data_IF_517342174911
#
_entry.id   IF_517342174911
#
_cell.length_a   1.000
_cell.length_b   1.000
_cell.length_c   1.000
_cell.angle_alpha   90.00
_cell.angle_beta   90.00
_cell.angle_gamma   90.00
#
_symmetry.space_group_name_H-M   'P 1'
#
loop_
_entity.id
_entity.type
_entity.pdbx_description
1 polymer ?
#
# COMPACT_ATOMS: atom_id res chain seq x y z
N UNK A 1 0.10 -9.31 22.38
CA UNK A 1 0.35 -10.21 20.89
C UNK A 1 0.29 -9.29 19.84
N UNK A 2 1.35 -8.88 19.32
CA UNK A 2 1.19 -8.08 17.89
C UNK A 2 0.28 -9.20 17.08
N UNK A 3 -0.65 -8.76 15.96
CA UNK A 3 -0.96 -9.41 15.40
C UNK A 3 -0.34 -8.57 14.00
N UNK A 4 0.09 -9.53 12.78
CA UNK A 4 0.61 -8.27 11.48
C UNK A 4 -0.65 -8.48 10.93
N UNK A 5 -1.50 -6.94 10.85
CA UNK A 5 -2.27 -6.41 9.47
C UNK A 5 -2.40 -7.13 8.28
N UNK A 6 -1.16 -7.25 7.86
CA UNK A 6 -0.79 -7.57 6.38
C UNK A 6 0.44 -8.54 6.51
N UNK A 7 0.34 -9.56 6.00
CA UNK A 7 1.54 -10.29 6.24
C UNK A 7 2.79 -10.22 4.82
N UNK A 8 3.68 -10.70 4.93
CA UNK A 8 5.16 -10.20 4.41
C UNK A 8 5.07 -11.17 2.81
N UNK A 9 4.15 -12.38 2.53
CA UNK A 9 3.54 -12.49 1.54
C UNK A 9 2.49 -11.41 0.92
N UNK A 10 1.78 -11.21 1.25
CA UNK A 10 1.21 -9.96 0.64
C UNK A 10 1.50 -8.85 0.41
N UNK A 11 2.41 -8.54 0.80
CA UNK A 11 3.26 -6.90 0.65
C UNK A 11 4.13 -7.24 -0.43
N UNK A 12 4.71 -8.69 -0.43
CA UNK A 12 5.61 -9.08 -1.68
C UNK A 12 4.76 -9.03 -2.77
N UNK A 13 3.51 -9.76 -2.90
CA UNK A 13 2.60 -9.90 -4.31
C UNK A 13 2.33 -8.08 -4.72
N UNK A 14 1.99 -7.44 -3.57
CA UNK A 14 1.66 -6.10 -4.03
C UNK A 14 2.95 -5.37 -4.44
N UNK A 15 3.63 -5.42 -4.21
CA UNK A 15 5.38 -4.87 -3.97
C UNK A 15 5.63 -5.05 -5.56
N UNK A 16 5.36 -6.63 -5.76
CA UNK A 16 5.63 -7.42 -7.28
C UNK A 16 4.51 -6.34 -8.57
N UNK A 17 3.19 -5.94 -7.95
CA UNK A 17 2.27 -5.62 -8.85
C UNK A 17 2.98 -4.61 -9.05
N UNK A 18 3.08 -3.75 -7.64
CA UNK A 18 3.88 -1.94 -8.23
C UNK A 18 5.19 -2.24 -9.17
N UNK A 19 5.56 -2.85 -8.81
CA UNK A 19 7.00 -2.93 -9.75
C UNK A 19 7.00 -3.19 -11.22
N UNK A 20 6.14 -4.48 -11.35
CA UNK A 20 6.24 -5.15 -12.76
C UNK A 20 4.89 -3.98 -13.39
N UNK A 21 3.84 -3.62 -13.05
CA UNK A 21 3.32 -3.23 -13.61
C UNK A 21 3.23 -1.86 -14.43
N UNK A 22 4.10 -1.35 -14.56
CA UNK A 22 4.70 0.19 -14.80
C UNK A 22 3.98 1.04 -14.49
N UNK A 23 2.93 1.34 -13.38
CA UNK A 23 2.13 2.38 -12.69
C UNK A 23 3.04 3.08 -12.45
N UNK A 24 1.72 4.40 -12.90
CA UNK A 24 1.91 5.55 -12.61
C UNK A 24 1.36 5.97 -10.95
N UNK A 25 1.62 7.31 -10.83
CA UNK A 25 1.33 7.35 -9.43
C UNK A 25 -0.01 7.45 -8.96
N UNK A 26 -1.05 7.68 -9.77
CA UNK A 26 -2.79 7.56 -9.68
C UNK A 26 -3.01 5.82 -9.66
N UNK A 27 -2.23 5.07 -10.86
CA UNK A 27 -2.51 3.84 -10.46
C UNK A 27 -2.23 3.22 -9.64
N UNK A 28 -0.56 3.51 -8.71
CA UNK A 28 0.05 2.72 -7.37
C UNK A 28 -1.13 3.16 -6.61
N UNK A 29 -1.45 4.25 -6.17
CA UNK A 29 -2.66 4.69 -5.47
C UNK A 29 -3.87 4.12 -5.38
N UNK A 30 -4.77 3.28 -6.68
CA UNK A 30 -5.46 3.34 -6.85
C UNK A 30 -5.46 1.43 -6.22
N UNK A 31 -4.03 0.92 -6.88
CA UNK A 31 -3.68 -0.66 -6.21
C UNK A 31 -3.99 -0.64 -4.88
N UNK A 32 -3.26 0.03 -4.39
CA UNK A 32 -3.56 0.51 -3.02
C UNK A 32 -4.78 1.20 -2.47
N UNK A 33 -5.61 1.34 -2.87
CA UNK A 33 -6.85 1.58 -2.52
C UNK A 33 -7.76 0.45 -2.84
N UNK A 34 -7.50 -0.60 -3.45
CA UNK A 34 -8.27 -1.69 -4.16
C UNK A 34 -8.21 -2.60 -3.07
N UNK A 35 -6.48 -2.84 -2.74
CA UNK A 35 -6.02 -4.05 -1.69
C UNK A 35 -6.77 -3.60 -0.03
N UNK A 36 -6.62 -2.19 0.05
CA UNK A 36 -7.20 -1.83 1.68
C UNK A 36 -8.49 -1.80 1.62
N UNK A 37 -9.34 -1.86 0.56
CA UNK A 37 -10.74 -1.66 0.13
C UNK A 37 -11.39 -3.06 0.59
N UNK A 38 -10.93 -4.11 -0.34
CA UNK A 38 -10.98 -5.44 -0.26
C UNK A 38 -11.12 -6.45 1.15
N UNK A 39 -10.40 -5.28 2.34
CA UNK A 39 -10.18 -5.59 3.61
C UNK A 39 -10.89 -5.25 4.43
N UNK A 40 -12.05 -4.14 4.12
CA UNK A 40 -13.01 -3.33 4.78
C UNK A 40 -12.10 -2.01 5.38
N UNK A 41 -11.31 -1.58 4.38
CA UNK A 41 -10.80 -0.15 5.19
C UNK A 41 -11.15 0.64 3.83
N UNK A 42 -11.78 1.67 4.53
CA UNK A 42 -12.15 3.21 3.44
C UNK A 42 -11.07 4.22 3.24
N UNK A 43 -10.32 4.27 2.55
CA UNK A 43 -9.29 4.53 1.98
C UNK A 43 -9.62 5.94 1.05
N UNK A 44 -9.17 7.33 1.71
CA UNK A 44 -9.16 8.21 0.61
C UNK A 44 -8.35 8.49 -0.78
N UNK A 45 -8.66 8.63 -1.88
CA UNK A 45 -7.86 8.91 -3.11
C UNK A 45 -6.28 9.51 -2.51
N UNK A 46 -6.56 10.76 -1.77
CA UNK A 46 -5.32 11.60 -1.56
C UNK A 46 -4.40 10.86 -0.80
N UNK A 47 -5.11 10.17 0.47
CA UNK A 47 -4.12 9.21 0.96
C UNK A 47 -3.39 8.14 0.72
N UNK A 48 -4.08 7.73 -0.19
CA UNK A 48 -3.44 6.37 -1.08
C UNK A 48 -2.26 6.83 -2.19
N UNK A 49 -2.65 8.17 -2.52
CA UNK A 49 -1.68 8.97 -3.67
C UNK A 49 -0.46 9.31 -2.69
N UNK A 50 -0.22 9.63 -1.51
CA UNK A 50 0.31 10.17 -0.88
C UNK A 50 1.49 8.59 -0.47
N UNK A 51 0.93 7.81 0.35
CA UNK A 51 1.60 6.87 0.43
C UNK A 51 2.03 5.96 -0.58
N UNK A 52 1.49 5.97 -2.10
CA UNK A 52 2.18 5.70 -2.95
C UNK A 52 3.49 6.65 -3.46
N UNK A 53 3.33 7.49 -3.12
CA UNK A 53 4.45 8.56 -3.23
C UNK A 53 5.50 8.17 -2.26
N UNK A 54 5.54 7.63 -1.20
CA UNK A 54 6.39 7.63 -0.50
C UNK A 54 6.86 6.02 -0.14
N UNK A 55 6.26 5.20 -0.94
CA UNK A 55 6.71 3.25 -1.81
C UNK A 55 7.46 3.77 -2.56
N UNK A 56 6.85 4.75 -3.64
CA UNK A 56 8.09 4.68 -4.84
C UNK A 56 9.46 5.46 -4.30
N UNK A 57 9.65 6.41 -3.81
CA UNK A 57 10.51 6.99 -2.69
C UNK A 57 11.56 6.36 -2.56
N UNK A 58 11.02 5.08 -1.93
CA UNK A 58 11.29 4.12 -0.45
C UNK A 58 12.36 3.24 -2.06
N UNK A 59 11.92 2.78 -3.19
CA UNK A 59 12.41 2.13 -4.35
C UNK A 59 11.19 0.83 -3.84
N UNK A 60 10.39 0.86 -3.52
CA UNK A 60 9.25 0.17 -3.33
C UNK A 60 9.66 -0.91 -2.10
N UNK A 61 10.44 -0.57 -0.81
CA UNK A 61 10.77 -1.44 0.06
C UNK A 61 9.34 -1.90 0.68
N UNK A 62 9.40 -3.44 1.17
CA UNK A 62 8.69 -3.66 1.96
C UNK A 62 8.03 -3.74 3.40
N UNK A 63 9.00 -2.93 3.93
CA UNK A 63 9.13 -2.14 5.46
C UNK A 63 8.19 -0.98 5.03
N UNK A 64 8.56 0.02 4.39
CA UNK A 64 7.96 1.10 4.26
C UNK A 64 6.24 0.75 3.42
N UNK A 65 6.41 -0.22 2.05
CA UNK A 65 4.88 -0.68 1.95
C UNK A 65 4.14 -1.08 2.93
N UNK A 66 4.62 -1.93 4.30
CA UNK A 66 4.06 -2.42 4.81
C UNK A 66 3.50 -1.14 6.01
N UNK A 67 4.40 -0.47 5.90
CA UNK A 67 4.46 0.61 7.39
C UNK A 67 2.90 1.61 6.52
N UNK A 68 3.47 1.65 5.48
CA UNK A 68 2.06 2.96 4.61
C UNK A 68 0.71 2.43 5.25
N UNK A 69 0.68 1.18 4.32
CA UNK A 69 -0.46 0.19 4.33
C UNK A 69 -1.34 0.59 5.62
N UNK A 70 -0.20 0.23 6.71
CA UNK A 70 -0.66 0.01 8.46
C UNK A 70 -1.23 1.66 8.42
N UNK A 71 -0.90 2.78 8.70
CA UNK A 71 -1.18 4.30 8.82
C UNK A 71 -2.30 4.37 8.12
N UNK A 72 -2.55 4.11 6.71
CA UNK A 72 -3.67 4.28 6.34
C UNK A 72 -4.55 3.42 6.74
N UNK A 73 -4.71 1.99 7.14
CA UNK A 73 -5.57 1.52 7.94
C UNK A 73 -6.45 1.90 9.07
N UNK A 74 -5.17 2.75 10.20
CA UNK A 74 -5.38 3.26 11.33
C UNK A 74 -5.97 4.50 11.39
N UNK A 75 -5.29 5.15 10.33
CA UNK A 75 -6.26 6.66 10.11
C UNK A 75 -7.43 6.74 10.19
N UNK A 76 -8.27 5.45 10.00
CA UNK A 76 -9.42 5.61 10.09
C UNK A 76 -10.48 5.32 11.13
#
# INVERSE_FOLDING_TARGET
MLVEQFSTAEMSALRNELLEGGLDSWQAAELLQVFLNGRGYGVSPEAALQAASRVEGSGCSIEILQKELQNLALVM
#
